data_IF_853126595742
#
_entry.id   IF_853126595742
#
_cell.length_a   1.000
_cell.length_b   1.000
_cell.length_c   1.000
_cell.angle_alpha   90.00
_cell.angle_beta   90.00
_cell.angle_gamma   90.00
#
_symmetry.space_group_name_H-M   'P 1'
#
loop_
_entity.id
_entity.type
_entity.pdbx_description
1 polymer ?
#
# COMPACT_ATOMS: atom_id res chain seq x y z
N UNK A 1 28.73 52.33 -20.85
CA UNK A 1 28.62 51.54 -21.54
C UNK A 1 27.91 50.10 -20.22
N UNK A 2 26.51 50.30 -20.05
CA UNK A 2 26.18 49.10 -19.11
C UNK A 2 26.00 47.98 -19.24
N UNK A 3 26.12 47.25 -17.52
CA UNK A 3 26.15 46.04 -17.63
C UNK A 3 25.33 45.38 -17.44
N UNK A 4 25.12 44.70 -18.76
CA UNK A 4 23.50 43.45 -19.09
C UNK A 4 23.92 42.49 -17.88
N UNK A 5 22.48 42.68 -16.88
CA UNK A 5 22.17 41.70 -16.09
C UNK A 5 21.48 40.62 -16.34
N UNK A 6 22.01 39.35 -16.65
CA UNK A 6 21.34 38.02 -17.58
C UNK A 6 20.65 37.42 -16.15
N UNK A 7 19.42 37.30 -16.27
CA UNK A 7 18.99 36.93 -15.09
C UNK A 7 18.07 35.24 -16.06
N UNK A 8 18.76 34.31 -15.21
CA UNK A 8 18.78 33.12 -15.91
C UNK A 8 17.63 32.76 -14.72
N UNK A 9 16.50 32.85 -15.46
CA UNK A 9 15.28 32.05 -15.25
C UNK A 9 15.25 30.31 -15.47
N UNK A 10 15.76 29.64 -14.43
CA UNK A 10 15.43 28.57 -14.16
C UNK A 10 14.03 27.99 -14.07
N UNK A 11 13.60 27.03 -15.78
CA UNK A 11 11.94 26.52 -15.13
C UNK A 11 11.93 25.51 -13.87
N UNK A 12 11.16 26.51 -13.05
CA UNK A 12 10.76 25.03 -12.15
C UNK A 12 9.52 24.08 -12.75
N UNK A 13 10.15 22.62 -13.37
CA UNK A 13 9.39 21.76 -13.68
C UNK A 13 8.66 21.33 -12.27
N UNK A 14 7.87 21.56 -11.50
CA UNK A 14 7.09 20.83 -10.48
C UNK A 14 6.61 19.43 -10.99
N UNK A 15 7.12 18.08 -11.12
CA UNK A 15 6.96 16.54 -11.82
C UNK A 15 5.70 16.58 -10.39
N UNK A 16 4.76 16.66 -10.32
CA UNK A 16 3.68 15.74 -9.70
C UNK A 16 4.12 14.72 -9.19
N UNK A 17 4.24 13.94 -8.28
CA UNK A 17 4.45 12.51 -8.32
C UNK A 17 2.71 11.70 -7.83
N UNK A 18 1.99 11.65 -8.72
CA UNK A 18 0.50 10.87 -8.31
C UNK A 18 1.12 9.74 -7.29
N UNK A 19 0.50 10.03 -6.12
CA UNK A 19 0.85 8.11 -4.87
C UNK A 19 -0.68 7.83 -5.68
N UNK A 20 -0.47 6.74 -6.04
CA UNK A 20 -1.69 5.86 -6.29
C UNK A 20 -2.38 5.81 -4.82
N UNK A 21 -3.68 5.88 -5.25
CA UNK A 21 -4.77 5.88 -3.71
C UNK A 21 -5.46 4.64 -3.86
N UNK A 22 -5.08 4.03 -2.93
CA UNK A 22 -5.92 2.45 -2.43
C UNK A 22 -7.31 3.08 -2.29
N UNK A 23 -8.35 2.12 -2.34
CA UNK A 23 -9.61 2.12 -2.01
C UNK A 23 -9.58 1.19 -0.63
N UNK A 24 -10.36 1.44 0.77
CA UNK A 24 -10.46 0.76 1.85
C UNK A 24 -11.16 -0.43 1.36
N UNK A 25 -11.61 -1.65 1.54
CA UNK A 25 -12.70 -2.80 1.33
C UNK A 25 -12.68 -3.77 2.71
N UNK A 26 -14.14 -3.71 3.27
CA UNK A 26 -13.79 -4.48 4.00
C UNK A 26 -15.29 -5.82 3.90
N UNK A 27 -14.91 -6.93 4.45
CA UNK A 27 -16.14 -8.12 3.63
C UNK A 27 -15.98 -9.18 5.22
N UNK A 28 -17.19 -9.59 5.59
CA UNK A 28 -17.21 -10.69 6.70
C UNK A 28 -17.13 -11.76 6.22
N UNK A 29 -16.00 -12.62 6.81
CA UNK A 29 -15.83 -14.09 7.00
C UNK A 29 -16.68 -14.99 7.44
N UNK A 30 -17.35 -16.47 6.56
CA UNK A 30 -17.88 -17.10 7.40
C UNK A 30 -18.19 -17.38 8.97
N UNK A 31 -17.24 -16.93 9.43
CA UNK A 31 -16.64 -17.44 11.25
C UNK A 31 -16.84 -15.68 12.05
N UNK A 32 -18.11 -15.30 11.25
CA UNK A 32 -17.97 -13.43 11.44
C UNK A 32 -16.88 -12.27 11.62
N UNK A 33 -15.40 -12.86 11.48
CA UNK A 33 -14.58 -11.93 11.65
C UNK A 33 -14.51 -11.05 10.21
N UNK A 34 -14.00 -9.58 10.38
CA UNK A 34 -13.78 -9.07 8.78
C UNK A 34 -12.28 -9.45 8.44
N UNK A 35 -12.44 -9.44 6.99
CA UNK A 35 -11.43 -9.16 6.08
C UNK A 35 -11.45 -7.92 5.56
N UNK A 36 -9.99 -7.22 5.59
CA UNK A 36 -9.71 -6.29 4.82
C UNK A 36 -8.97 -6.01 4.16
N UNK A 37 -9.05 -5.44 2.73
CA UNK A 37 -8.01 -5.68 1.52
C UNK A 37 -8.20 -4.15 1.20
N UNK A 38 -7.33 -3.88 0.16
CA UNK A 38 -6.85 -2.48 -0.50
C UNK A 38 -6.88 -2.45 -1.33
N UNK A 39 -7.85 -2.18 -2.81
CA UNK A 39 -7.76 -2.14 -4.29
C UNK A 39 -7.42 -0.56 -4.84
N UNK A 40 -5.83 -0.75 -5.69
CA UNK A 40 -5.26 -0.05 -6.24
C UNK A 40 -5.42 -0.36 -7.81
N UNK A 41 -6.03 0.16 -8.64
CA UNK A 41 -6.43 0.80 -9.79
C UNK A 41 -5.14 1.47 -10.53
N UNK A 42 -4.77 0.70 -11.87
CA UNK A 42 -3.36 1.13 -12.50
C UNK A 42 -3.51 2.21 -13.40
N UNK A 43 -4.82 2.11 -13.90
CA UNK A 43 -5.71 3.38 -14.23
C UNK A 43 -7.26 3.80 -14.10
N UNK A 44 -7.86 4.80 -14.55
CA UNK A 44 -9.10 4.79 -14.51
C UNK A 44 -9.97 3.91 -14.87
N UNK A 45 -9.76 2.98 -15.94
CA UNK A 45 -10.24 2.11 -16.10
C UNK A 45 -9.81 0.52 -15.00
N UNK A 46 -10.34 -0.57 -14.98
CA UNK A 46 -9.83 -1.54 -14.70
C UNK A 46 -8.98 -2.42 -15.35
N UNK A 47 -8.18 -2.82 -14.97
CA UNK A 47 -7.27 -3.66 -15.90
C UNK A 47 -8.40 -5.33 -15.47
N UNK A 48 -7.54 -5.76 -17.09
CA UNK A 48 -8.40 -7.55 -17.33
C UNK A 48 -7.83 -8.23 -16.29
N UNK A 49 -6.51 -7.63 -15.26
CA UNK A 49 -5.71 -9.10 -14.67
C UNK A 49 -5.09 -8.25 -12.91
N UNK A 50 -5.53 -9.25 -11.90
CA UNK A 50 -5.48 -8.03 -11.07
C UNK A 50 -3.97 -9.23 -10.01
N UNK A 51 -3.17 -8.51 -9.86
CA UNK A 51 -1.92 -9.04 -8.94
C UNK A 51 -2.36 -9.19 -7.16
N UNK A 52 -2.77 -10.40 -6.37
CA UNK A 52 -3.28 -10.50 -5.35
C UNK A 52 -1.54 -10.60 -4.17
N UNK A 53 -1.74 -9.67 -3.81
CA UNK A 53 -0.72 -9.96 -2.05
C UNK A 53 -1.34 -10.60 -1.10
N UNK A 54 -1.00 -11.09 -0.24
CA UNK A 54 -1.66 -11.43 0.91
C UNK A 54 -0.43 -11.24 1.85
N UNK A 55 -0.51 -11.02 2.80
CA UNK A 55 0.52 -10.58 3.96
C UNK A 55 0.75 -12.13 4.23
N UNK A 56 2.24 -11.81 4.66
CA UNK A 56 2.69 -13.18 5.44
C UNK A 56 1.87 -13.65 7.13
N UNK A 57 3.49 -13.98 7.80
CA UNK A 57 3.64 -14.17 9.35
C UNK A 57 4.21 -13.14 10.07
N UNK A 58 4.05 -12.02 9.35
CA UNK A 58 4.76 -10.51 9.99
C UNK A 58 3.57 -9.32 11.06
N UNK A 59 2.88 -9.17 12.26
CA UNK A 59 2.41 -8.72 12.42
C UNK A 59 2.37 -7.32 12.32
N UNK A 60 2.25 -6.69 11.24
CA UNK A 60 2.17 -5.58 10.75
C UNK A 60 1.06 -5.76 9.54
N UNK A 61 0.63 -4.45 9.80
CA UNK A 61 -0.08 -3.80 8.43
C UNK A 61 0.38 -3.60 7.29
N UNK A 62 0.00 -4.74 5.99
CA UNK A 62 -0.02 -4.70 4.55
C UNK A 62 0.44 -3.26 3.97
N UNK A 63 -0.15 -1.86 4.26
CA UNK A 63 -0.89 -0.38 4.03
C UNK A 63 0.59 -0.06 4.21
N UNK A 64 1.33 -0.16 5.23
CA UNK A 64 2.83 0.37 5.42
C UNK A 64 4.36 -0.67 4.95
N UNK A 65 3.66 -1.82 4.35
CA UNK A 65 4.84 -2.40 3.73
C UNK A 65 5.69 -2.21 2.80
N UNK A 66 6.59 -1.29 2.40
CA UNK A 66 7.31 -0.66 1.30
C UNK A 66 8.04 -1.86 0.33
N UNK A 67 8.15 -3.44 0.82
CA UNK A 67 8.55 -4.40 0.37
C UNK A 67 7.22 -4.76 -0.90
N UNK A 68 6.13 -4.87 -0.40
CA UNK A 68 5.08 -5.52 -0.93
C UNK A 68 4.67 -4.07 -1.89
N UNK A 69 4.16 -2.60 -1.34
CA UNK A 69 3.69 -1.56 -1.99
C UNK A 69 4.61 -1.31 -3.20
N UNK A 70 6.09 -0.50 -2.89
CA UNK A 70 6.65 -0.56 -3.72
C UNK A 70 7.45 -1.51 -4.98
N UNK A 71 8.26 -2.91 -4.05
CA UNK A 71 8.95 -3.29 -4.72
C UNK A 71 7.88 -4.67 -5.57
N UNK A 72 7.12 -5.75 -4.27
CA UNK A 72 6.37 -7.07 -5.23
C UNK A 72 4.91 -6.28 -5.91
N UNK A 73 5.32 -5.21 -6.11
CA UNK A 73 3.92 -4.43 -6.99
C UNK A 73 4.50 -4.47 -8.35
N UNK A 74 5.55 -4.05 -8.45
CA UNK A 74 6.11 -4.06 -9.77
C UNK A 74 5.91 -5.33 -10.55
N UNK A 75 6.00 -6.74 -9.71
CA UNK A 75 5.96 -8.12 -10.89
C UNK A 75 4.85 -8.06 -11.82
N UNK A 76 3.77 -7.46 -11.64
CA UNK A 76 2.81 -6.91 -13.02
C UNK A 76 2.14 -5.81 -12.70
N UNK A 77 2.92 -4.71 -13.52
CA UNK A 77 2.75 -3.14 -13.52
C UNK A 77 1.31 -2.87 -13.92
N UNK A 78 0.57 -3.66 -14.82
CA UNK A 78 -0.06 -3.85 -15.96
C UNK A 78 -1.92 -4.06 -15.02
N UNK A 79 -1.28 -5.12 -13.83
CA UNK A 79 -2.48 -5.07 -13.08
C UNK A 79 -2.89 -4.44 -11.77
N UNK A 80 -4.17 -4.36 -12.00
CA UNK A 80 -4.86 -3.59 -10.54
C UNK A 80 -4.06 -4.47 -9.38
N UNK A 81 -3.75 -4.00 -8.21
CA UNK A 81 -3.21 -4.42 -7.09
C UNK A 81 -4.05 -4.38 -6.11
N UNK A 82 -4.39 -5.87 -5.39
CA UNK A 82 -5.25 -5.73 -4.33
C UNK A 82 -4.44 -6.77 -2.99
N UNK A 83 -4.24 -6.09 -2.23
CA UNK A 83 -3.16 -6.55 -1.20
C UNK A 83 -3.96 -6.83 0.21
N UNK A 84 -4.19 -7.77 0.72
CA UNK A 84 -4.74 -8.69 2.11
C UNK A 84 -4.42 -8.64 3.38
N UNK A 85 -5.02 -8.22 4.16
CA UNK A 85 -4.70 -7.93 5.62
C UNK A 85 -4.97 -9.43 6.06
N UNK A 86 -4.11 -10.07 6.96
CA UNK A 86 -4.57 -11.29 8.32
C UNK A 86 -5.60 -10.44 9.38
N UNK A 87 -5.73 -11.60 10.13
CA UNK A 87 -7.34 -11.47 10.76
C UNK A 87 -6.94 -10.55 12.42
N UNK A 88 -7.79 -8.86 12.36
CA UNK A 88 -7.91 -8.30 12.91
C UNK A 88 -7.12 -6.97 12.49
N UNK A 89 -6.06 -7.51 11.67
CA UNK A 89 -4.54 -6.03 10.93
C UNK A 89 -5.72 -5.17 10.01
N UNK A 90 -5.29 -4.08 10.02
CA UNK A 90 -5.73 -3.14 9.47
C UNK A 90 -4.44 -1.87 9.37
N UNK A 91 -5.11 -0.74 8.78
CA UNK A 91 -4.09 0.22 8.72
C UNK A 91 -3.80 1.29 9.51
N UNK A 92 -4.51 1.37 10.98
CA UNK A 92 -4.00 1.62 11.94
C UNK A 92 -2.81 0.27 13.20
N UNK A 93 -2.83 -0.46 12.38
CA UNK A 93 -1.75 -1.09 13.66
C UNK A 93 -0.61 -0.70 12.63
N UNK A 94 0.60 -0.50 13.60
CA UNK A 94 1.84 0.50 13.15
C UNK A 94 3.14 -0.36 12.83
N UNK A 95 3.60 0.29 12.03
CA UNK A 95 5.03 -0.68 11.33
C UNK A 95 5.64 -0.87 12.46
N UNK A 96 6.47 -2.15 12.88
CA UNK A 96 7.84 -2.18 13.36
C UNK A 96 8.85 -2.84 12.50
N UNK A 97 9.74 -2.38 12.22
CA UNK A 97 11.15 -3.04 11.79
C UNK A 97 11.65 -3.94 12.18
N UNK A 98 11.29 -4.33 13.66
CA UNK A 98 12.02 -5.12 13.82
C UNK A 98 11.25 -6.55 14.56
N UNK A 99 10.13 -6.31 14.04
CA UNK A 99 9.88 -7.71 14.17
C UNK A 99 7.90 -7.40 14.11
N UNK A 100 7.13 -8.38 14.63
CA UNK A 100 6.00 -7.73 15.16
C UNK A 100 5.41 -6.80 15.86
N UNK A 101 4.28 -5.56 15.56
CA UNK A 101 3.54 -4.64 16.02
C UNK A 101 3.58 -5.01 17.50
N UNK A 102 3.91 -3.67 18.12
CA UNK A 102 3.17 -3.91 19.55
C UNK A 102 1.98 -3.36 19.85
N UNK A 103 1.17 -3.62 18.83
CA UNK A 103 0.02 -2.94 18.55
C UNK A 103 -0.62 -4.33 18.06
N UNK A 104 0.00 -5.52 18.33
CA UNK A 104 -0.66 -6.73 16.98
C UNK A 104 -1.49 -7.33 17.97
N UNK A 105 -3.21 -7.36 17.24
CA UNK A 105 -4.48 -7.83 17.40
C UNK A 105 -4.43 -9.25 18.31
N UNK A 106 -5.41 -9.47 18.86
CA UNK A 106 -5.56 -10.90 19.83
C UNK A 106 -5.94 -12.23 18.01
N UNK A 107 -6.64 -11.36 17.69
CA UNK A 107 -7.36 -12.13 16.35
C UNK A 107 -6.46 -12.90 15.88
N UNK A 108 -5.49 -11.53 15.39
CA UNK A 108 -4.14 -11.77 14.44
C UNK A 108 -3.57 -13.62 15.01
N UNK A 109 -3.01 -13.03 16.24
CA UNK A 109 -2.46 -14.08 17.30
C UNK A 109 -2.83 -15.39 17.22
N UNK A 110 -4.23 -15.47 17.57
CA UNK A 110 -5.24 -16.79 17.60
C UNK A 110 -5.33 -17.46 15.99
N UNK A 111 -5.23 -16.84 15.11
CA UNK A 111 -5.90 -17.31 13.75
C UNK A 111 -4.38 -16.94 12.67
N UNK A 112 -3.26 -16.87 13.86
CA UNK A 112 -2.01 -16.94 12.94
C UNK A 112 -1.51 -18.67 12.66
N UNK A 113 -1.92 -18.73 11.13
CA UNK A 113 -1.78 -19.53 10.81
C UNK A 113 0.12 -19.52 10.12
#
# INVERSE_FOLDING_TARGET
>A
MGLIRIILVIPLLIVGVAKASSTIHSIERQDGSSLIYYLTKTAENPSNSLLVIMQGSDCNSVSHSTTINDLFSQTAPEADLLTVEKYGLNQAIRWNPDGDSPDCPTAYIQKDS
#
